data_IF_074070152616
#
_entry.id   IF_074070152616
#
_cell.length_a   1.000
_cell.length_b   1.000
_cell.length_c   1.000
_cell.angle_alpha   90.00
_cell.angle_beta   90.00
_cell.angle_gamma   90.00
#
_symmetry.space_group_name_H-M   'P 1'
#
loop_
_entity.id
_entity.type
_entity.pdbx_description
1 polymer ?
#
# COMPACT_ATOMS: atom_id res chain seq x y z
N UNK A 1 -10.28 16.09 18.08
CA UNK A 1 -8.97 14.46 17.71
C UNK A 1 -10.35 14.10 16.59
N UNK A 2 -9.64 13.77 15.19
CA UNK A 2 -10.17 13.88 14.18
C UNK A 2 -10.18 11.49 14.09
N UNK A 3 -8.87 10.93 14.58
CA UNK A 3 -8.91 9.92 14.40
C UNK A 3 -10.14 9.59 14.91
N UNK A 4 -10.85 9.14 15.87
CA UNK A 4 -12.26 8.33 16.63
C UNK A 4 -13.11 8.71 15.31
N UNK A 5 -13.34 9.13 14.83
CA UNK A 5 -14.24 9.22 13.34
C UNK A 5 -13.78 8.90 12.31
N UNK A 6 -12.14 9.07 12.09
CA UNK A 6 -11.22 8.14 11.11
C UNK A 6 -11.88 6.89 10.84
N UNK A 7 -11.66 6.06 12.08
CA UNK A 7 -11.41 4.90 12.94
C UNK A 7 -13.04 4.30 12.39
N UNK A 8 -13.79 4.82 12.99
CA UNK A 8 -15.10 4.48 12.49
C UNK A 8 -15.52 4.44 10.56
N UNK A 9 -15.09 5.49 10.40
CA UNK A 9 -15.23 5.68 9.05
C UNK A 9 -14.30 4.54 8.19
N UNK A 10 -13.40 4.05 9.04
CA UNK A 10 -12.02 3.07 8.39
C UNK A 10 -12.89 1.57 8.21
N UNK A 11 -13.21 1.13 10.21
CA UNK A 11 -13.71 0.08 10.18
C UNK A 11 -14.79 -0.90 9.03
N UNK A 12 -15.61 0.52 8.80
CA UNK A 12 -16.97 0.43 8.20
C UNK A 12 -16.45 0.14 6.60
N UNK A 13 -15.68 0.48 6.40
CA UNK A 13 -14.75 0.73 5.26
C UNK A 13 -13.82 -0.98 4.72
N UNK A 14 -13.13 -1.36 5.69
CA UNK A 14 -12.16 -2.30 5.84
C UNK A 14 -12.72 -4.18 5.18
N UNK A 15 -11.66 -4.26 4.44
CA UNK A 15 -11.82 -5.48 3.78
C UNK A 15 -10.84 -6.66 3.95
N UNK A 16 -11.48 -8.13 3.81
CA UNK A 16 -10.86 -9.35 4.68
C UNK A 16 -9.90 -9.94 3.28
N UNK A 17 -8.81 -10.44 3.51
CA UNK A 17 -8.15 -10.65 2.20
C UNK A 17 -8.58 -12.42 1.99
N UNK A 18 -8.94 -12.82 3.35
CA UNK A 18 -9.68 -13.92 3.12
C UNK A 18 -10.67 -14.35 2.39
N UNK A 19 -11.84 -13.26 2.71
CA UNK A 19 -12.84 -13.16 2.41
C UNK A 19 -13.56 -12.92 1.09
N UNK A 20 -13.11 -11.42 1.08
CA UNK A 20 -13.35 -10.23 0.35
C UNK A 20 -13.48 -10.71 -0.98
N UNK A 21 -12.02 -11.15 -1.22
CA UNK A 21 -11.11 -11.12 -2.53
C UNK A 21 -11.81 -12.45 -2.99
N UNK A 22 -12.22 -12.40 -4.39
CA UNK A 22 -12.60 -13.74 -5.31
C UNK A 22 -11.39 -14.41 -6.08
N UNK A 23 -10.45 -15.21 -4.97
CA UNK A 23 -9.66 -15.67 -5.74
C UNK A 23 -9.59 -16.63 -6.93
N UNK A 24 -10.78 -17.31 -6.63
CA UNK A 24 -10.98 -18.40 -7.58
C UNK A 24 -12.07 -17.75 -8.60
N UNK A 25 -12.29 -16.55 -9.02
CA UNK A 25 -12.32 -15.93 -10.32
C UNK A 25 -11.48 -15.17 -11.00
N UNK A 26 -10.38 -15.57 -10.78
CA UNK A 26 -8.90 -14.76 -11.62
C UNK A 26 -8.47 -15.85 -12.61
N UNK A 27 -8.59 -15.45 -13.92
CA UNK A 27 -8.05 -15.63 -15.07
C UNK A 27 -6.59 -15.36 -15.19
N UNK A 28 -5.82 -16.00 -15.24
CA UNK A 28 -3.92 -15.81 -15.13
C UNK A 28 -3.48 -15.80 -16.43
N UNK A 29 -3.76 -16.01 -18.08
CA UNK A 29 -3.97 -15.83 -19.02
C UNK A 29 -4.45 -14.33 -19.64
N UNK A 30 -4.92 -13.90 -18.70
CA UNK A 30 -5.27 -12.06 -19.56
C UNK A 30 -4.70 -11.33 -19.26
N UNK A 31 -3.61 -11.30 -18.87
CA UNK A 31 -2.34 -10.45 -18.02
C UNK A 31 -0.95 -10.69 -18.80
N UNK A 32 -0.61 -9.84 -19.28
CA UNK A 32 0.77 -9.39 -19.90
C UNK A 32 2.12 -9.15 -19.01
N UNK A 33 2.80 -10.05 -19.35
CA UNK A 33 4.43 -9.60 -19.13
C UNK A 33 4.60 -7.99 -18.67
N UNK A 34 4.17 -7.21 -19.23
CA UNK A 34 4.60 -5.71 -18.56
C UNK A 34 3.00 -5.13 -17.67
N UNK A 35 2.07 -5.74 -17.55
CA UNK A 35 1.60 -5.64 -16.28
C UNK A 35 1.47 -6.26 -15.31
N UNK A 36 2.12 -7.83 -15.15
CA UNK A 36 2.96 -8.63 -13.83
C UNK A 36 3.56 -7.70 -13.39
N UNK A 37 5.15 -7.26 -14.32
CA UNK A 37 5.80 -6.51 -14.19
C UNK A 37 5.57 -5.11 -13.32
N UNK A 38 4.27 -4.21 -13.59
CA UNK A 38 3.81 -3.35 -13.08
C UNK A 38 3.13 -3.99 -11.64
N UNK A 39 2.39 -5.03 -11.58
CA UNK A 39 1.52 -5.44 -10.42
C UNK A 39 3.24 -6.11 -9.25
N UNK A 40 4.08 -6.47 -9.97
CA UNK A 40 5.83 -6.43 -8.83
C UNK A 40 5.96 -5.07 -8.27
N UNK A 41 6.58 -4.61 -9.23
CA UNK A 41 6.48 -3.24 -8.87
C UNK A 41 5.48 -2.03 -7.85
N UNK A 42 4.36 -2.32 -8.00
CA UNK A 42 3.24 -1.90 -6.96
C UNK A 42 3.71 -2.61 -5.80
N UNK A 43 3.49 -4.18 -5.57
CA UNK A 43 3.61 -4.63 -4.07
C UNK A 43 4.87 -4.16 -3.46
N UNK A 44 5.97 -3.79 -4.10
CA UNK A 44 7.15 -3.40 -3.66
C UNK A 44 7.15 -2.18 -3.52
N UNK A 45 6.41 -1.31 -3.84
CA UNK A 45 6.29 0.26 -3.34
C UNK A 45 4.95 0.16 -2.24
N UNK A 46 4.18 -0.80 -2.34
CA UNK A 46 3.52 -0.80 -0.84
C UNK A 46 3.55 -1.16 -0.07
N UNK A 47 5.13 -2.25 -0.05
CA UNK A 47 5.60 -2.89 1.39
C UNK A 47 6.94 -1.89 1.47
N UNK A 48 7.02 -0.55 0.71
CA UNK A 48 8.07 0.84 0.95
C UNK A 48 7.16 1.49 1.81
N UNK A 49 5.72 1.27 2.89
CA UNK A 49 5.19 2.12 3.50
C UNK A 49 5.28 2.05 4.71
N UNK A 50 6.73 1.17 5.56
CA UNK A 50 7.35 1.47 6.70
C UNK A 50 7.94 2.30 6.75
N UNK A 51 9.08 2.89 6.07
CA UNK A 51 9.90 3.99 5.77
C UNK A 51 9.08 5.50 6.29
N UNK A 52 7.86 5.30 5.48
CA UNK A 52 6.91 6.81 5.32
C UNK A 52 6.36 7.08 7.35
N UNK A 53 5.87 5.43 7.33
CA UNK A 53 5.47 5.66 8.74
C UNK A 53 6.43 5.83 9.90
N UNK A 54 7.79 5.56 9.42
CA UNK A 54 8.53 6.35 10.29
C UNK A 54 8.90 7.85 10.63
N UNK A 55 8.86 8.08 9.80
CA UNK A 55 9.02 9.57 9.08
C UNK A 55 8.00 10.61 9.39
N UNK A 56 6.80 10.02 9.42
CA UNK A 56 5.91 10.65 9.81
C UNK A 56 5.67 10.73 11.07
N UNK A 57 6.16 9.63 12.26
CA UNK A 57 5.77 9.52 13.92
C UNK A 57 7.02 10.25 14.53
N UNK A 58 7.94 10.54 13.63
CA UNK A 58 9.46 11.04 14.01
C UNK A 58 9.03 12.61 14.28
N UNK A 59 8.52 12.67 12.82
CA UNK A 59 8.18 14.43 12.42
C UNK A 59 6.89 14.81 13.21
N UNK A 60 5.61 14.33 13.33
CA UNK A 60 4.93 14.25 14.30
C UNK A 60 4.37 14.38 15.65
N UNK A 61 5.69 13.89 16.29
CA UNK A 61 5.70 13.25 17.83
C UNK A 61 4.81 14.11 18.50
N UNK A 62 4.33 15.47 18.19
CA UNK A 62 3.96 16.86 18.97
C UNK A 62 2.39 16.55 18.74
N UNK A 63 1.75 15.64 17.61
CA UNK A 63 0.85 15.58 17.46
C UNK A 63 0.12 13.85 17.70
N UNK A 64 -0.21 13.85 18.50
CA UNK A 64 -0.85 12.32 18.84
C UNK A 64 -2.42 12.19 18.35
N UNK A 65 -3.34 13.11 17.81
CA UNK A 65 -4.02 12.54 17.27
C UNK A 65 -3.81 12.06 15.84
N UNK A 66 -2.97 12.42 15.04
CA UNK A 66 -2.09 12.51 13.77
C UNK A 66 -1.39 11.17 13.74
N UNK A 67 -0.55 10.97 15.22
CA UNK A 67 0.57 9.86 15.41
C UNK A 67 -0.49 8.74 15.82
N UNK A 68 -1.97 8.52 16.48
CA UNK A 68 -2.78 7.44 16.29
C UNK A 68 -3.43 6.91 14.85
N UNK A 69 -3.39 8.27 14.26
CA UNK A 69 -3.90 7.99 12.76
C UNK A 69 -2.74 7.40 12.00
N UNK A 70 -2.08 7.32 12.39
CA UNK A 70 -0.42 6.41 11.18
C UNK A 70 -0.89 5.02 11.94
N UNK A 71 -0.86 4.60 12.99
CA UNK A 71 -0.73 3.49 12.78
C UNK A 71 -1.64 2.36 12.35
N UNK A 72 -2.79 3.18 12.71
CA UNK A 72 -4.10 2.18 11.79
C UNK A 72 -3.65 2.34 10.02
N UNK A 73 -3.27 3.50 9.68
CA UNK A 73 -2.64 3.78 7.96
C UNK A 73 -2.02 2.70 7.58
N UNK A 74 -0.99 2.69 8.82
CA UNK A 74 0.36 1.42 8.32
C UNK A 74 -0.09 0.34 8.49
N UNK A 75 -1.23 -0.20 9.19
CA UNK A 75 -1.96 -1.74 8.93
C UNK A 75 -2.53 -2.13 7.80
N UNK A 76 -3.15 -0.82 7.39
CA UNK A 76 -4.02 -1.08 6.44
C UNK A 76 -2.93 -1.20 4.53
N UNK A 77 -1.87 -0.05 4.90
CA UNK A 77 -0.99 0.02 3.96
C UNK A 77 -0.27 -1.72 3.36
N UNK A 78 0.11 -1.89 4.56
CA UNK A 78 0.37 -3.19 4.57
C UNK A 78 -0.43 -4.34 4.38
N UNK A 79 -1.55 -4.54 4.10
CA UNK A 79 -2.92 -5.09 3.86
C UNK A 79 -2.63 -4.97 1.92
N UNK A 80 -2.26 -3.84 1.79
CA UNK A 80 -2.18 -3.74 0.00
C UNK A 80 -1.01 -4.21 -0.56
N UNK A 81 -0.11 -4.25 0.11
CA UNK A 81 1.39 -5.09 -0.47
C UNK A 81 1.09 -6.59 -0.22
N UNK A 82 0.38 -7.59 0.96
CA UNK A 82 0.55 -8.69 0.96
C UNK A 82 -0.88 -9.05 0.60
N UNK A 83 -1.36 -8.28 -0.27
CA UNK A 83 -2.78 -8.58 -1.69
C UNK A 83 -1.99 -8.72 -2.78
N UNK A 84 -1.10 -7.70 -3.39
CA UNK A 84 -0.30 -7.98 -4.00
C UNK A 84 0.42 -9.24 -4.26
N UNK A 85 1.33 -9.05 -3.33
CA UNK A 85 2.27 -10.53 -3.27
C UNK A 85 1.41 -11.61 -2.79
N UNK A 86 0.25 -11.78 -2.56
CA UNK A 86 -0.30 -13.05 -2.52
C UNK A 86 -1.23 -13.22 -4.00
N UNK A 87 -1.60 -12.30 -4.48
CA UNK A 87 -1.59 -12.28 -6.18
C UNK A 87 -0.92 -12.93 -6.89
N UNK A 88 0.76 -12.40 -6.87
CA UNK A 88 1.96 -12.90 -7.40
C UNK A 88 2.04 -14.17 -7.37
N UNK A 89 1.63 -14.73 -6.20
CA UNK A 89 2.17 -15.77 -5.59
C UNK A 89 1.49 -16.75 -6.21
N UNK A 90 0.33 -16.83 -6.07
CA UNK A 90 -0.89 -17.40 -7.37
C UNK A 90 -0.93 -17.24 -8.36
N UNK A 91 -0.57 -16.57 -9.18
CA UNK A 91 -0.96 -16.34 -10.79
C UNK A 91 -0.10 -15.99 -11.50
N UNK A 92 1.03 -15.60 -10.92
CA UNK A 92 2.40 -14.92 -11.79
C UNK A 92 3.75 -15.26 -10.31
N UNK A 93 3.98 -16.39 -10.07
CA UNK A 93 5.15 -16.58 -9.19
C UNK A 93 6.59 -16.23 -9.82
N UNK A 94 6.84 -16.17 -10.81
CA UNK A 94 7.79 -15.50 -11.44
C UNK A 94 8.43 -14.31 -11.51
N UNK A 95 7.31 -13.43 -11.22
CA UNK A 95 7.21 -11.99 -10.77
C UNK A 95 7.15 -12.04 -9.27
N UNK A 96 7.15 -12.49 -8.62
CA UNK A 96 7.23 -12.69 -6.98
C UNK A 96 8.69 -11.85 -6.70
N UNK A 97 8.07 -10.54 -5.95
CA UNK A 97 9.23 -9.75 -5.44
C UNK A 97 10.79 -10.73 -3.99
N UNK A 98 11.48 -10.51 -4.82
CA UNK A 98 12.59 -11.14 -3.74
C UNK A 98 12.87 -10.91 -2.11
N UNK A 99 12.96 -10.96 -1.41
CA UNK A 99 13.33 -10.89 0.11
C UNK A 99 14.45 -9.27 -0.21
N UNK A 100 15.13 -10.16 -0.89
CA UNK A 100 16.13 -8.82 -1.23
C UNK A 100 15.29 -7.09 -1.54
N UNK A 101 14.84 -7.44 -3.12
CA UNK A 101 14.02 -6.11 -3.50
C UNK A 101 13.09 -6.01 -2.29
N UNK A 102 12.58 -6.75 -1.61
CA UNK A 102 11.64 -5.90 -0.30
C UNK A 102 12.01 -5.30 0.75
N UNK A 103 13.76 -5.92 0.78
CA UNK A 103 14.80 -5.29 1.76
C UNK A 103 15.43 -4.08 1.72
N UNK A 104 15.51 -4.21 -0.20
CA UNK A 104 15.85 -2.27 -0.49
C UNK A 104 15.22 -1.59 -0.36
N UNK A 105 13.96 -1.20 -0.28
CA UNK A 105 12.59 -0.81 0.06
C UNK A 105 12.72 0.05 1.44
N UNK A 106 13.36 -0.82 2.84
CA UNK A 106 14.02 -0.14 3.98
C UNK A 106 15.31 0.70 3.78
N UNK A 107 14.55 2.06 3.54
CA UNK A 107 15.45 3.28 3.33
C UNK A 107 15.01 4.37 4.29
N UNK A 108 15.86 4.86 4.93
CA UNK A 108 15.45 6.31 5.99
C UNK A 108 15.37 7.46 5.45
N UNK A 109 14.41 8.22 5.71
CA UNK A 109 14.23 9.40 4.81
C UNK A 109 14.58 10.74 6.35
N UNK A 110 15.33 11.45 5.52
CA UNK A 110 16.05 12.33 6.02
C UNK A 110 14.74 13.63 6.77
N UNK A 111 15.04 14.00 7.99
CA UNK A 111 14.13 15.21 8.20
C UNK A 111 13.59 16.01 7.28
N UNK A 112 12.37 16.65 6.98
CA UNK A 112 11.62 17.41 6.90
C UNK A 112 10.62 18.02 7.33
N UNK A 113 9.61 19.09 6.62
CA UNK A 113 9.36 19.85 7.50
C UNK A 113 7.33 18.75 7.05
N UNK A 114 6.67 18.71 8.12
CA UNK A 114 5.23 18.00 8.32
C UNK A 114 4.67 17.81 7.35
N UNK A 115 4.09 19.29 7.07
CA UNK A 115 2.92 19.76 5.88
C UNK A 115 3.63 19.46 4.65
N UNK A 116 5.03 19.68 3.95
CA UNK A 116 5.66 19.87 2.78
C UNK A 116 5.83 17.57 2.52
N UNK A 117 6.29 16.91 3.64
CA UNK A 117 5.89 15.53 3.89
C UNK A 117 4.70 14.71 3.89
N UNK A 118 3.77 15.86 4.54
CA UNK A 118 2.19 15.24 3.78
C UNK A 118 1.91 15.80 2.33
N UNK A 119 2.17 16.67 2.16
CA UNK A 119 1.80 17.28 0.84
C UNK A 119 1.98 15.92 -0.64
N UNK A 120 3.68 15.87 -0.34
CA UNK A 120 4.15 15.21 -1.07
C UNK A 120 3.37 13.61 -1.02
N UNK A 121 3.04 12.87 0.35
CA UNK A 121 1.87 12.21 0.58
C UNK A 121 1.25 11.87 -0.34
N UNK A 122 -0.22 12.66 -0.09
CA UNK A 122 -1.40 13.40 -0.28
C UNK A 122 -1.12 13.12 -2.20
N UNK A 123 -0.07 14.16 -2.84
CA UNK A 123 0.20 13.78 -3.82
C UNK A 123 0.26 12.38 -4.52
N UNK A 124 1.07 11.35 -3.91
CA UNK A 124 1.44 9.93 -3.87
C UNK A 124 0.11 9.47 -4.12
N UNK A 125 -0.80 9.23 -2.97
CA UNK A 125 -1.77 8.73 -2.86
C UNK A 125 -3.01 9.12 -3.92
N UNK A 126 -3.33 9.70 -4.38
CA UNK A 126 -4.00 10.42 -5.71
C UNK A 126 -3.09 9.59 -6.72
N UNK A 127 -1.76 9.61 -7.12
CA UNK A 127 -1.73 9.02 -8.06
C UNK A 127 -1.65 7.51 -8.19
N UNK A 128 -1.61 7.01 -7.01
CA UNK A 128 -1.67 5.50 -6.63
C UNK A 128 -3.22 5.02 -6.97
N UNK A 129 -3.99 5.99 -6.67
CA UNK A 129 -5.52 5.52 -6.60
C UNK A 129 -5.71 5.53 -8.31
N UNK A 130 -5.34 6.56 -8.56
CA UNK A 130 -5.28 6.49 -10.25
C UNK A 130 -4.92 5.72 -10.98
N UNK A 131 -3.57 5.08 -10.82
CA UNK A 131 -3.14 4.03 -10.95
C UNK A 131 -3.83 2.64 -10.67
N UNK A 132 -4.26 2.46 -9.50
CA UNK A 132 -5.48 1.27 -9.27
C UNK A 132 -6.55 1.23 -10.48
N UNK A 133 -7.02 2.18 -10.14
CA UNK A 133 -8.36 2.40 -11.11
C UNK A 133 -7.91 2.04 -12.74
N UNK A 134 -6.75 2.28 -13.19
CA UNK A 134 -6.40 1.66 -14.67
C UNK A 134 -5.99 0.24 -14.82
N UNK A 135 -5.18 -0.40 -13.16
CA UNK A 135 -5.13 -1.54 -13.08
C UNK A 135 -6.21 -2.82 -12.99
N UNK A 136 -7.40 -1.73 -12.46
CA UNK A 136 -8.71 -3.21 -12.44
C UNK A 136 -8.86 -3.60 -13.86
N UNK A 137 -8.46 -2.51 -14.81
CA UNK A 137 -8.96 -3.12 -15.99
C UNK A 137 -8.01 -4.38 -16.81
N UNK A 138 -7.35 -4.74 -16.06
CA UNK A 138 -6.43 -6.09 -16.36
C UNK A 138 -7.30 -6.95 -16.59
N UNK A 139 -8.36 -7.46 -15.60
CA UNK A 139 -8.85 -8.59 -15.73
C UNK A 139 -10.14 -8.40 -15.68
N UNK A 140 -11.10 -8.63 -16.91
CA UNK A 140 -12.30 -8.74 -17.53
C UNK A 140 -13.22 -10.04 -16.53
#
# INVERSE_FOLDING_TARGET
MLFPCLFDAFERARWSMHSDIPWHAFEADEISDRQLHGIKMNAILEWSSMPTTEMFLRDNQHDTDFSAFISIRLFEEQKHSLALLEYLRRFAPDYLPTEEELAAVRFNFGPAPALDSLALHVCGEIRLNNGYHCARQYHR
#
